data_IF_288287959272
#
_entry.id   IF_288287959272
#
_cell.length_a   1.000
_cell.length_b   1.000
_cell.length_c   1.000
_cell.angle_alpha   90.00
_cell.angle_beta   90.00
_cell.angle_gamma   90.00
#
_symmetry.space_group_name_H-M   'P 1'
#
loop_
_entity.id
_entity.type
_entity.pdbx_description
1 polymer ?
#
# COMPACT_ATOMS: atom_id res chain seq x y z
N UNK A 1 2.42 -23.27 -9.90
CA UNK A 1 3.32 -23.01 -9.47
C UNK A 1 3.05 -22.51 -7.89
N UNK A 2 3.92 -22.70 -6.63
CA UNK A 2 3.62 -21.93 -5.65
C UNK A 2 3.66 -20.35 -5.93
N UNK A 3 2.99 -19.56 -5.23
CA UNK A 3 3.17 -17.85 -5.45
C UNK A 3 4.69 -17.75 -4.67
N UNK A 4 5.59 -17.57 -4.69
CA UNK A 4 6.88 -17.58 -4.66
C UNK A 4 7.26 -15.71 -4.11
N UNK A 5 6.04 -15.06 -4.57
CA UNK A 5 6.37 -13.71 -4.20
C UNK A 5 5.40 -13.86 -2.49
N UNK A 6 4.27 -14.22 -2.59
CA UNK A 6 3.20 -14.61 -1.10
C UNK A 6 4.13 -15.82 -0.19
N UNK A 7 4.36 -16.43 -0.56
CA UNK A 7 5.87 -17.15 0.77
C UNK A 7 6.98 -16.84 1.34
N UNK A 8 7.26 -15.66 0.91
CA UNK A 8 8.20 -15.27 1.26
C UNK A 8 8.14 -13.40 2.19
N UNK A 9 6.74 -13.18 1.15
CA UNK A 9 6.01 -12.01 2.11
C UNK A 9 5.62 -12.10 3.39
N UNK A 10 4.88 -13.95 3.25
CA UNK A 10 4.45 -13.63 4.55
C UNK A 10 5.06 -14.71 5.40
N UNK A 11 6.50 -15.10 5.08
CA UNK A 11 7.02 -14.98 6.19
C UNK A 11 7.67 -14.04 6.85
N UNK A 12 8.03 -13.03 6.17
CA UNK A 12 7.95 -11.35 6.58
C UNK A 12 7.36 -10.85 7.40
N UNK A 13 6.26 -10.59 7.17
CA UNK A 13 4.90 -10.66 7.64
C UNK A 13 4.48 -11.47 9.23
N UNK A 14 4.61 -12.84 9.24
CA UNK A 14 4.96 -13.42 10.69
C UNK A 14 5.63 -12.81 11.54
N UNK A 15 7.09 -12.30 10.82
CA UNK A 15 8.49 -11.34 11.80
C UNK A 15 7.84 -10.42 12.59
N UNK A 16 7.47 -9.65 11.35
CA UNK A 16 7.05 -8.65 11.81
C UNK A 16 5.89 -8.34 12.90
N UNK A 17 4.75 -8.72 12.52
CA UNK A 17 3.64 -9.24 13.37
C UNK A 17 4.55 -10.04 14.99
N UNK A 18 4.71 -10.87 14.72
CA UNK A 18 6.02 -11.29 16.24
C UNK A 18 6.50 -10.18 17.02
N UNK A 19 7.32 -9.14 16.05
CA UNK A 19 7.76 -8.16 16.85
C UNK A 19 6.65 -6.85 16.90
N UNK A 20 5.77 -6.85 16.50
CA UNK A 20 4.54 -5.99 16.86
C UNK A 20 3.81 -5.89 18.00
N UNK A 21 3.03 -7.67 18.27
CA UNK A 21 2.16 -7.93 18.86
C UNK A 21 2.62 -8.91 19.97
N UNK A 22 4.37 -9.01 20.08
CA UNK A 22 4.66 -10.15 20.73
C UNK A 22 4.76 -11.44 20.25
N UNK A 23 3.60 -11.93 19.53
CA UNK A 23 3.25 -13.10 18.64
C UNK A 23 2.74 -12.92 17.34
N UNK A 24 2.91 -14.23 16.33
CA UNK A 24 2.72 -13.84 15.34
C UNK A 24 0.78 -13.83 14.47
N UNK A 25 0.43 -13.12 13.83
CA UNK A 25 -0.69 -13.10 13.88
C UNK A 25 -1.65 -13.84 12.98
N UNK A 26 -0.89 -14.82 12.63
CA UNK A 26 -1.96 -15.69 11.43
C UNK A 26 -0.71 -16.03 9.66
N UNK A 27 -1.61 -16.12 8.79
CA UNK A 27 -1.39 -15.83 7.54
C UNK A 27 -1.66 -14.58 6.59
N UNK A 28 -1.26 -13.92 6.38
CA UNK A 28 -1.13 -12.92 5.91
C UNK A 28 -2.61 -12.41 4.86
N UNK A 29 -2.63 -13.38 4.15
CA UNK A 29 -3.86 -13.55 3.19
C UNK A 29 -5.43 -13.80 4.26
N UNK A 30 -5.55 -13.98 5.44
CA UNK A 30 -6.50 -13.88 6.17
C UNK A 30 -6.82 -12.38 6.43
N UNK A 31 -5.96 -11.44 6.51
CA UNK A 31 -5.81 -9.97 6.59
C UNK A 31 -5.90 -8.93 5.30
N UNK A 32 -6.16 -9.17 3.90
CA UNK A 32 -6.28 -9.17 2.95
C UNK A 32 -7.57 -7.99 2.99
N UNK A 33 -8.65 -7.97 3.20
CA UNK A 33 -9.59 -7.25 3.19
C UNK A 33 -9.07 -5.72 4.10
N UNK A 34 -8.88 -5.98 5.34
CA UNK A 34 -7.93 -5.13 5.72
C UNK A 34 -6.81 -4.09 5.78
N UNK A 35 -5.41 -5.05 4.64
CA UNK A 35 -4.58 -4.62 3.76
C UNK A 35 -4.91 -3.97 2.81
N UNK A 36 -5.69 -4.46 1.79
CA UNK A 36 -6.27 -3.39 0.60
C UNK A 36 -7.08 -2.89 0.99
N UNK A 37 -7.56 -2.13 1.39
CA UNK A 37 -8.30 -0.82 1.71
C UNK A 37 -7.31 0.61 1.28
N UNK A 38 -6.29 0.94 1.96
CA UNK A 38 -5.62 1.75 1.42
C UNK A 38 -5.15 2.10 -0.34
N UNK A 39 -4.88 0.91 -0.80
CA UNK A 39 -4.39 0.08 -2.30
C UNK A 39 -4.99 1.21 -3.48
N UNK A 40 -4.16 1.94 -4.24
CA UNK A 40 -4.82 2.66 -5.19
C UNK A 40 -4.30 1.67 -6.72
N UNK A 41 -5.35 1.48 -7.54
CA UNK A 41 -5.61 0.48 -8.18
C UNK A 41 -6.68 0.01 -8.35
N UNK A 42 -6.34 -1.16 -9.68
CA UNK A 42 -7.76 -2.18 -9.57
C UNK A 42 -7.43 -2.84 -10.86
N UNK A 43 -7.24 -4.72 -11.42
CA UNK A 43 -7.74 -5.67 -12.04
C UNK A 43 -8.47 -4.89 -13.26
N UNK A 44 -8.02 -5.03 -14.12
CA UNK A 44 -8.97 -4.82 -15.60
C UNK A 44 -8.55 -5.99 -16.30
N UNK A 45 -9.46 -5.75 -17.54
CA UNK A 45 -8.58 -6.45 -18.63
C UNK A 45 -7.96 -6.59 -19.79
N UNK A 46 -6.78 -7.14 -20.15
CA UNK A 46 -6.32 -7.06 -21.45
C UNK A 46 -7.30 -6.97 -22.17
N UNK A 47 -6.82 -6.17 -23.57
CA UNK A 47 -7.82 -6.41 -24.56
C UNK A 47 -6.93 -7.28 -25.79
N UNK A 48 -5.81 -7.39 -25.51
CA UNK A 48 -5.11 -8.34 -26.58
C UNK A 48 -5.28 -9.66 -25.64
N UNK A 49 -5.02 -9.80 -24.84
CA UNK A 49 -5.30 -11.03 -24.17
C UNK A 49 -6.05 -12.07 -23.46
N UNK A 50 -7.05 -10.81 -23.06
CA UNK A 50 -8.08 -11.06 -22.14
C UNK A 50 -7.40 -11.37 -20.59
N UNK A 51 -6.27 -11.32 -20.15
CA UNK A 51 -5.58 -11.43 -19.04
C UNK A 51 -6.07 -10.44 -17.75
N UNK A 52 -5.90 -11.15 -16.86
CA UNK A 52 -6.24 -9.81 -15.62
C UNK A 52 -4.64 -9.22 -15.59
N UNK A 53 -4.79 -7.92 -15.48
CA UNK A 53 -3.99 -6.83 -15.45
C UNK A 53 -4.10 -5.73 -14.05
N UNK A 54 -2.89 -5.30 -13.15
CA UNK A 54 -3.36 -4.44 -12.17
C UNK A 54 -2.65 -2.90 -12.88
N UNK A 55 -3.38 -2.17 -13.15
CA UNK A 55 -3.23 -0.31 -12.71
C UNK A 55 -3.40 0.49 -11.94
N UNK A 56 -2.59 1.24 -11.89
CA UNK A 56 -2.05 2.39 -10.70
C UNK A 56 -3.53 2.99 -10.47
N UNK A 57 -4.69 3.22 -11.30
CA UNK A 57 -5.49 4.25 -10.95
C UNK A 57 -6.73 3.94 -11.26
N UNK A 58 -7.70 4.16 -10.27
CA UNK A 58 -8.92 3.84 -10.45
C UNK A 58 -10.04 5.12 -11.34
N UNK A 59 -9.30 5.88 -11.44
CA UNK A 59 -10.05 7.31 -12.44
C UNK A 59 -9.97 7.17 -13.69
N UNK A 60 -9.38 5.67 -14.33
CA UNK A 60 -9.92 5.71 -15.83
C UNK A 60 -10.97 5.87 -16.47
N UNK A 61 -11.44 6.43 -17.86
CA UNK A 61 -12.77 5.79 -17.98
C UNK A 61 -13.16 4.56 -17.97
N UNK A 62 -14.60 4.53 -18.17
CA UNK A 62 -15.43 2.68 -17.91
C UNK A 62 -14.91 2.61 -19.18
N UNK A 63 -15.04 2.50 -20.44
CA UNK A 63 -14.49 2.38 -21.69
C UNK A 63 -12.78 2.09 -22.30
N UNK A 64 -11.93 2.84 -20.85
CA UNK A 64 -10.21 2.48 -21.06
C UNK A 64 -10.45 1.03 -21.73
N UNK A 65 -9.92 1.07 -22.74
CA UNK A 65 -8.89 0.35 -23.60
C UNK A 65 -7.05 0.01 -22.51
N UNK A 66 -7.24 -1.28 -22.36
CA UNK A 66 -5.57 -1.86 -21.74
C UNK A 66 -5.40 -2.84 -21.95
N UNK A 67 -3.95 -3.06 -22.02
CA UNK A 67 -2.66 -4.24 -22.08
C UNK A 67 -1.55 -4.56 -21.18
N UNK A 68 -1.26 -5.47 -21.59
CA UNK A 68 -0.20 -6.00 -20.23
C UNK A 68 1.00 -5.27 -21.18
N UNK A 69 1.81 -4.65 -20.20
CA UNK A 69 3.28 -3.97 -20.86
C UNK A 69 4.48 -4.74 -20.85
N UNK A 70 4.27 -6.04 -19.97
CA UNK A 70 5.68 -6.78 -20.01
C UNK A 70 5.28 -8.04 -21.04
N UNK A 71 4.20 -8.27 -21.45
CA UNK A 71 3.76 -9.61 -22.38
C UNK A 71 3.24 -9.02 -23.23
N UNK A 72 2.74 -7.94 -23.64
CA UNK A 72 1.97 -7.48 -24.78
C UNK A 72 2.69 -6.58 -25.89
N UNK A 73 3.64 -5.57 -24.98
CA UNK A 73 4.54 -4.37 -25.40
C UNK A 73 4.57 -4.70 -27.58
N UNK A 74 4.74 -5.22 -27.87
CA UNK A 74 5.01 -6.00 -29.09
C UNK A 74 3.83 -5.66 -30.16
N UNK A 75 2.89 -6.26 -29.46
CA UNK A 75 1.64 -6.43 -30.21
C UNK A 75 0.81 -4.85 -30.12
N UNK A 76 1.16 -3.99 -28.57
CA UNK A 76 0.86 -2.46 -29.31
C UNK A 76 1.40 -1.82 -30.27
N UNK A 77 2.46 -2.40 -31.01
CA UNK A 77 2.89 -1.45 -32.02
C UNK A 77 1.85 -1.30 -33.09
N UNK A 78 1.05 -1.41 -32.89
CA UNK A 78 -0.41 -0.87 -33.27
C UNK A 78 -0.32 0.47 -33.45
N UNK A 79 -0.72 1.07 -32.25
CA UNK A 79 -0.73 2.25 -31.79
C UNK A 79 0.24 2.58 -32.45
N UNK A 80 1.83 2.62 -32.60
CA UNK A 80 2.76 3.12 -33.03
C UNK A 80 2.54 3.68 -34.63
N UNK A 81 1.32 3.13 -35.40
CA UNK A 81 1.53 3.37 -36.73
C UNK A 81 1.52 4.96 -37.00
N UNK A 82 1.70 5.74 -37.86
CA UNK A 82 1.05 7.11 -38.31
C UNK A 82 -0.59 7.21 -37.86
N UNK A 83 -0.92 8.73 -38.09
CA UNK A 83 -2.00 8.98 -38.32
C UNK A 83 -2.05 9.58 -39.64
N UNK A 84 -2.81 9.15 -40.72
CA UNK A 84 -2.90 9.83 -42.07
C UNK A 84 -3.53 10.66 -42.13
N UNK A 85 -2.41 11.60 -42.42
CA UNK A 85 -2.94 13.17 -42.18
C UNK A 85 -4.02 13.97 -43.22
N UNK A 86 -4.22 12.89 -44.38
CA UNK A 86 -5.34 13.20 -45.66
C UNK A 86 -6.44 12.60 -45.17
N UNK A 87 -6.54 11.79 -44.00
CA UNK A 87 -8.09 11.40 -43.11
C UNK A 87 -8.22 12.35 -42.39
N UNK A 88 -7.67 13.33 -41.67
CA UNK A 88 -8.30 14.15 -41.03
C UNK A 88 -8.30 15.84 -41.73
N UNK A 89 -10.32 16.08 -41.84
CA UNK A 89 -10.70 16.93 -42.36
C UNK A 89 -11.64 17.95 -41.62
N UNK A 90 -11.52 17.92 -39.92
CA UNK A 90 -11.59 18.35 -38.94
C UNK A 90 -11.33 17.69 -38.11
N UNK A 91 -12.44 18.24 -36.37
CA UNK A 91 -12.06 17.95 -35.11
C UNK A 91 -12.47 16.12 -35.21
N UNK A 92 -13.46 15.93 -35.23
CA UNK A 92 -14.61 14.83 -35.54
C UNK A 92 -13.46 13.59 -36.35
N UNK A 93 -13.41 13.51 -37.53
CA UNK A 93 -12.39 12.94 -38.04
C UNK A 93 -10.73 12.66 -37.62
N UNK A 94 -10.32 13.99 -36.66
CA UNK A 94 -9.06 13.41 -35.71
C UNK A 94 -9.43 12.51 -34.39
N UNK A 95 -10.50 13.21 -34.06
CA UNK A 95 -11.16 12.25 -32.58
C UNK A 95 -11.34 10.61 -33.36
N UNK A 96 -11.79 10.27 -34.13
CA UNK A 96 -11.83 9.27 -34.90
C UNK A 96 -10.78 8.51 -34.87
N UNK A 97 -9.61 8.77 -35.84
CA UNK A 97 -8.42 8.48 -36.16
C UNK A 97 -7.68 8.61 -35.22
N UNK A 98 -7.59 9.02 -33.76
CA UNK A 98 -7.03 8.77 -32.68
C UNK A 98 -7.42 7.97 -31.32
N UNK A 99 -9.21 7.63 -31.75
CA UNK A 99 -9.42 6.82 -30.71
C UNK A 99 -9.33 5.16 -30.39
N UNK A 100 -9.39 4.77 -31.55
CA UNK A 100 -8.85 3.36 -31.46
C UNK A 100 -7.06 3.39 -31.01
N UNK A 101 -6.19 4.70 -31.20
CA UNK A 101 -4.78 4.33 -30.29
C UNK A 101 -4.97 5.05 -28.59
N UNK A 102 -6.22 5.46 -28.16
CA UNK A 102 -6.28 5.60 -26.83
C UNK A 102 -6.11 4.46 -25.84
N UNK A 103 -5.42 3.71 -25.65
CA UNK A 103 -4.37 2.08 -24.67
C UNK A 103 -3.69 2.74 -23.89
N UNK A 104 -4.41 2.51 -22.64
CA UNK A 104 -3.17 2.46 -21.00
C UNK A 104 -2.69 1.18 -21.43
N UNK A 105 -1.51 1.14 -20.13
CA UNK A 105 -0.76 0.01 -20.25
C UNK A 105 -0.63 -0.20 -18.37
N UNK A 106 -1.19 -1.71 -17.76
CA UNK A 106 -1.20 -2.04 -16.91
C UNK A 106 0.20 -2.95 -16.46
N UNK A 107 0.36 -3.45 -15.60
CA UNK A 107 1.24 -4.22 -15.03
C UNK A 107 3.18 -4.07 -15.37
N UNK A 108 3.53 -2.38 -15.27
CA UNK A 108 4.66 -2.20 -15.78
C UNK A 108 5.58 -2.66 -14.87
N UNK A 109 6.54 -3.10 -14.96
CA UNK A 109 7.61 -4.18 -14.25
C UNK A 109 8.84 -3.87 -14.75
N UNK A 110 9.69 -3.33 -14.45
CA UNK A 110 11.02 -2.11 -15.09
C UNK A 110 12.31 -2.14 -14.19
N UNK A 111 13.19 -2.52 -14.17
CA UNK A 111 14.90 -2.13 -14.34
C UNK A 111 14.82 -3.95 -13.34
N UNK A 112 16.05 -4.35 -12.53
CA UNK A 112 16.02 -5.83 -11.60
C UNK A 112 14.59 -5.63 -10.77
N UNK A 113 13.43 -5.84 -11.20
CA UNK A 113 12.66 -6.37 -10.29
C UNK A 113 12.10 -7.57 -11.03
N UNK A 114 11.88 -8.50 -9.74
CA UNK A 114 11.42 -9.77 -9.70
C UNK A 114 10.82 -10.46 -8.64
N UNK A 115 9.65 -11.86 -8.83
CA UNK A 115 8.74 -11.84 -7.89
C UNK A 115 7.56 -11.03 -8.04
N UNK A 116 7.01 -10.45 -8.74
CA UNK A 116 6.45 -9.28 -8.95
C UNK A 116 4.94 -9.74 -9.23
N UNK A 117 3.52 -9.46 -8.54
CA UNK A 117 2.93 -10.68 -8.71
C UNK A 117 0.98 -9.35 -8.86
N UNK A 118 0.31 -9.15 -9.12
CA UNK A 118 -0.94 -8.13 -9.38
C UNK A 118 -0.02 -6.82 -8.89
N UNK A 119 0.94 -6.28 -9.80
CA UNK A 119 1.51 -4.81 -9.51
C UNK A 119 1.86 -4.23 -10.46
N UNK A 120 1.77 -2.56 -10.11
CA UNK A 120 2.10 -1.94 -11.49
C UNK A 120 2.73 -0.87 -11.29
N UNK A 121 3.57 -0.21 -11.93
CA UNK A 121 4.84 0.88 -11.89
C UNK A 121 6.04 0.69 -10.69
N UNK A 122 6.39 -0.85 -11.00
CA UNK A 122 7.34 -1.61 -10.07
C UNK A 122 8.33 -1.08 -10.88
N UNK A 123 9.44 -0.65 -9.72
CA UNK A 123 11.39 0.01 -10.62
C UNK A 123 11.88 -1.26 -9.41
N UNK A 124 13.14 -1.70 -10.14
CA UNK A 124 13.93 -2.09 -9.36
C UNK A 124 14.27 -2.76 -7.77
N UNK A 125 12.47 -3.79 -7.90
CA UNK A 125 11.99 -4.27 -6.93
C UNK A 125 11.72 -5.38 -6.52
N UNK A 126 11.73 -6.13 -5.58
CA UNK A 126 11.96 -7.76 -5.41
C UNK A 126 10.83 -8.46 -4.31
N UNK A 127 9.99 -9.12 -4.92
CA UNK A 127 8.62 -9.82 -3.96
C UNK A 127 7.60 -8.38 -3.34
N UNK A 128 7.33 -8.22 -4.91
CA UNK A 128 5.86 -7.36 -4.60
C UNK A 128 4.77 -7.92 -5.10
N UNK A 129 3.47 -7.65 -3.80
CA UNK A 129 2.01 -8.75 -4.11
C UNK A 129 1.05 -7.40 -4.51
N UNK A 130 0.18 -7.26 -4.81
CA UNK A 130 -1.39 -6.27 -5.09
C UNK A 130 -0.38 -4.79 -4.74
N UNK A 131 0.34 -4.22 -5.37
CA UNK A 131 0.66 -3.23 -5.14
C UNK A 131 1.20 -1.57 -6.40
N UNK A 132 1.62 -0.58 -6.18
CA UNK A 132 1.85 0.15 -7.27
C UNK A 132 2.74 1.29 -7.10
N UNK A 133 3.37 2.26 -7.62
CA UNK A 133 4.37 2.88 -7.51
C UNK A 133 5.04 2.62 -6.68
N UNK A 134 6.30 1.66 -6.88
CA UNK A 134 6.79 0.95 -5.64
C UNK A 134 8.56 1.07 -6.67
N UNK A 135 9.42 1.78 -6.42
CA UNK A 135 11.00 1.74 -5.87
C UNK A 135 11.71 1.45 -5.19
N UNK A 136 12.83 0.47 -5.43
CA UNK A 136 13.95 0.21 -4.61
C UNK A 136 13.21 -0.59 -3.42
N UNK A 137 12.28 -1.46 -3.49
CA UNK A 137 11.56 -2.02 -2.66
C UNK A 137 11.70 -3.50 -2.10
N UNK A 138 11.78 -4.61 -1.19
CA UNK A 138 11.74 -5.64 -0.57
C UNK A 138 10.20 -5.65 0.32
N UNK A 139 9.74 -6.66 -0.28
CA UNK A 139 8.65 -7.81 0.89
C UNK A 139 7.57 -6.84 0.81
N UNK A 140 6.89 -6.67 0.03
CA UNK A 140 5.87 -5.51 -0.08
C UNK A 140 4.92 -5.99 -0.49
N UNK A 141 3.47 -6.20 -0.18
CA UNK A 141 2.01 -5.98 -0.54
C UNK A 141 1.19 -5.34 0.38
N UNK A 142 0.38 -4.90 -0.61
CA UNK A 142 -0.91 -4.18 -0.42
C UNK A 142 -0.50 -2.26 -0.62
N UNK A 143 0.36 -1.75 -1.23
CA UNK A 143 1.10 -0.51 -0.89
C UNK A 143 0.71 -0.05 -2.10
N UNK A 144 0.88 1.44 -2.15
CA UNK A 144 1.26 2.67 -3.06
C UNK A 144 2.12 3.49 -3.06
N UNK A 145 3.11 4.29 -3.88
CA UNK A 145 3.63 5.11 -3.59
C UNK A 145 4.77 4.93 -2.35
N UNK A 146 5.71 4.25 -2.69
CA UNK A 146 6.69 3.67 -2.23
C UNK A 146 8.24 3.95 -2.79
N UNK A 147 9.19 4.63 -1.91
CA UNK A 147 11.10 4.54 -2.22
C UNK A 147 11.59 3.85 -1.39
N UNK A 148 12.62 2.68 -1.67
CA UNK A 148 13.56 2.82 -0.56
C UNK A 148 13.05 1.78 0.51
N UNK A 149 11.97 1.07 0.63
CA UNK A 149 11.11 0.63 1.70
C UNK A 149 11.19 -1.00 1.51
N UNK A 150 11.51 -1.59 2.82
CA UNK A 150 11.65 -3.22 2.73
C UNK A 150 10.62 -3.09 4.22
N UNK A 151 9.64 -4.18 4.08
CA UNK A 151 8.82 -5.04 4.91
C UNK A 151 7.64 -3.97 4.69
N UNK A 152 6.85 -3.89 3.78
CA UNK A 152 5.70 -3.03 4.22
C UNK A 152 4.68 -3.89 3.65
N UNK A 153 3.67 -3.21 4.76
CA UNK A 153 2.18 -4.10 4.45
C UNK A 153 1.14 -3.09 4.61
N UNK A 154 0.56 -2.94 3.28
CA UNK A 154 -0.37 -1.51 2.84
C UNK A 154 -0.19 -0.07 3.29
N UNK A 155 0.89 0.07 2.79
CA UNK A 155 0.92 1.60 3.11
C UNK A 155 1.16 2.79 1.92
N UNK A 156 0.60 4.06 2.31
CA UNK A 156 0.40 5.13 1.20
C UNK A 156 0.94 6.32 2.12
N UNK A 157 1.85 7.14 1.77
CA UNK A 157 3.22 7.20 1.17
C UNK A 157 4.23 7.23 2.18
N UNK A 158 5.95 6.57 1.57
CA UNK A 158 6.52 7.30 2.80
C UNK A 158 7.93 7.16 2.70
N UNK A 159 9.24 7.84 3.14
CA UNK A 159 10.43 7.62 3.08
C UNK A 159 11.03 6.85 4.44
N UNK A 160 11.96 7.01 4.47
CA UNK A 160 12.57 5.83 5.62
C UNK A 160 11.64 4.82 6.20
N UNK A 161 11.60 3.53 6.54
CA UNK A 161 10.54 2.74 7.68
C UNK A 161 11.19 1.61 8.03
N UNK A 162 10.97 0.91 8.98
CA UNK A 162 10.92 -0.32 9.53
C UNK A 162 10.37 -0.94 10.60
N UNK A 163 9.03 -1.66 10.87
CA UNK A 163 8.20 -2.50 10.01
C UNK A 163 6.97 -2.55 10.33
N UNK A 164 6.20 -2.65 9.54
CA UNK A 164 4.56 -1.66 9.41
C UNK A 164 3.52 -3.08 9.41
N UNK A 165 2.68 -2.69 9.68
CA UNK A 165 1.12 -3.10 9.51
C UNK A 165 0.23 -1.94 9.13
N UNK A 166 0.46 -0.88 8.19
CA UNK A 166 -0.88 -0.20 7.22
C UNK A 166 -0.21 1.13 7.80
N UNK A 167 -0.06 1.98 6.91
CA UNK A 167 0.09 3.86 7.29
C UNK A 167 0.50 4.35 5.60
N UNK A 168 -0.90 4.98 5.48
CA UNK A 168 -1.25 6.50 5.77
C UNK A 168 -0.25 7.65 6.45
N UNK A 169 0.75 7.80 4.84
CA UNK A 169 1.73 9.23 5.17
C UNK A 169 3.02 9.19 6.08
N UNK A 170 4.16 9.05 5.90
CA UNK A 170 5.30 9.58 6.31
C UNK A 170 6.42 10.17 5.83
N UNK A 171 7.59 10.54 6.29
CA UNK A 171 8.67 10.72 6.14
C UNK A 171 10.18 10.01 7.51
N UNK A 172 9.63 9.34 8.49
CA UNK A 172 10.47 8.21 9.26
C UNK A 172 9.80 7.58 10.17
N UNK A 173 10.16 6.18 10.56
CA UNK A 173 8.89 5.05 11.35
C UNK A 173 9.71 4.16 11.72
N UNK A 174 9.85 3.77 12.88
CA UNK A 174 10.45 2.52 13.67
C UNK A 174 9.61 2.12 15.33
N UNK A 175 8.82 1.51 15.11
CA UNK A 175 7.68 0.61 13.79
C UNK A 175 5.94 1.32 14.21
N UNK A 176 5.47 0.67 13.30
CA UNK A 176 4.14 0.97 13.53
C UNK A 176 2.76 -0.12 12.75
N UNK A 177 1.64 0.40 13.52
CA UNK A 177 0.25 0.10 12.89
C UNK A 177 0.00 1.19 13.06
N UNK A 178 -1.08 1.56 11.41
CA UNK A 178 -1.40 2.92 11.11
C UNK A 178 -1.61 4.06 12.04
N UNK A 179 -0.72 4.63 11.30
CA UNK A 179 -0.91 6.17 11.96
C UNK A 179 -0.81 6.46 9.81
N UNK A 180 -0.62 8.04 9.79
CA UNK A 180 -1.29 9.03 10.31
C UNK A 180 -0.13 10.45 10.12
N UNK A 181 0.54 10.50 9.16
CA UNK A 181 1.19 11.39 8.80
C UNK A 181 2.21 11.85 10.12
N UNK A 182 3.56 11.56 10.22
CA UNK A 182 4.30 11.98 10.99
C UNK A 182 5.98 11.94 10.54
N UNK A 183 6.81 12.40 10.86
CA UNK A 183 7.98 12.82 10.21
C UNK A 183 9.30 12.70 11.10
N UNK A 184 9.13 12.24 12.28
CA UNK A 184 10.35 11.18 12.87
C UNK A 184 9.47 10.45 14.54
N UNK A 185 9.89 9.16 14.11
CA UNK A 185 8.87 8.59 14.98
C UNK A 185 9.69 7.18 15.82
N UNK A 186 9.26 6.30 17.16
CA UNK A 186 8.73 5.14 17.80
C UNK A 186 7.88 5.26 18.94
N UNK A 187 7.58 4.24 19.23
CA UNK A 187 7.29 3.18 18.14
C UNK A 187 5.68 2.60 18.78
N UNK A 188 4.87 2.61 17.51
CA UNK A 188 3.75 3.47 17.36
C UNK A 188 2.42 2.10 17.13
N UNK A 189 1.38 2.49 18.55
CA UNK A 189 0.09 2.07 18.04
C UNK A 189 -0.56 3.12 18.51
N UNK A 190 -1.85 4.01 17.96
CA UNK A 190 -2.12 4.58 16.82
C UNK A 190 -2.21 6.09 16.66
N UNK A 191 -1.32 6.92 16.29
CA UNK A 191 -0.84 8.09 16.77
C UNK A 191 -1.28 8.91 15.45
N UNK A 192 -1.22 10.39 15.83
CA UNK A 192 -1.96 11.04 14.68
C UNK A 192 -0.89 12.73 15.05
N UNK A 193 -0.16 13.01 13.75
CA UNK A 193 0.49 14.45 13.96
C UNK A 193 1.47 14.16 15.19
N UNK A 194 2.24 13.09 15.78
CA UNK A 194 3.15 13.24 16.94
C UNK A 194 4.56 13.45 17.37
N UNK A 195 4.89 14.86 16.55
CA UNK A 195 5.96 15.37 16.61
C UNK A 195 6.72 15.12 17.77
N UNK A 196 7.95 14.75 17.52
CA UNK A 196 9.35 14.30 18.41
C UNK A 196 8.86 13.60 19.70
N UNK A 197 7.78 13.15 19.84
CA UNK A 197 7.24 12.09 21.30
C UNK A 197 7.67 10.26 20.92
N UNK A 198 7.70 10.05 22.00
CA UNK A 198 8.11 8.23 21.79
C UNK A 198 7.23 8.10 22.95
N UNK A 199 7.07 6.37 22.61
CA UNK A 199 6.01 5.54 23.32
C UNK A 199 4.90 6.25 23.97
N UNK A 200 3.57 6.40 22.73
CA UNK A 200 2.66 6.73 22.65
C UNK A 200 1.87 6.34 22.34
N UNK A 201 0.43 5.87 23.13
CA UNK A 201 -1.03 5.25 22.15
C UNK A 201 -1.82 5.69 21.94
N UNK A 202 -2.48 5.60 21.09
CA UNK A 202 -4.40 6.57 21.22
C UNK A 202 -3.71 7.91 21.45
N UNK A 203 -3.08 8.87 21.07
CA UNK A 203 -2.79 10.11 21.26
C UNK A 203 -2.99 10.76 20.24
N UNK A 204 -3.58 11.88 20.12
CA UNK A 204 -3.86 12.83 19.32
C UNK A 204 -3.06 14.70 19.54
N UNK A 205 -2.22 14.97 18.49
CA UNK A 205 -1.95 16.53 18.96
C UNK A 205 -1.23 16.69 20.09
N UNK A 206 0.20 15.87 20.08
CA UNK A 206 1.04 16.10 21.45
C UNK A 206 2.69 16.42 20.11
N UNK A 207 2.92 16.68 20.78
CA UNK A 207 4.67 17.21 21.02
C UNK A 207 5.78 17.01 22.20
N UNK A 208 6.86 16.73 21.82
CA UNK A 208 7.67 15.92 22.94
C UNK A 208 7.48 15.38 23.88
N UNK A 209 6.65 14.64 24.06
CA UNK A 209 6.10 13.59 25.19
C UNK A 209 6.38 12.38 25.00
N UNK A 210 6.17 11.81 26.33
CA UNK A 210 6.75 10.37 26.74
C UNK A 210 5.93 9.56 27.50
N UNK A 211 5.91 7.94 26.97
CA UNK A 211 4.89 7.57 28.08
C UNK A 211 3.26 7.86 28.00
N UNK A 212 2.80 8.00 26.72
CA UNK A 212 1.03 8.76 26.66
C UNK A 212 -0.20 7.55 26.10
N UNK A 213 -0.77 7.89 27.02
CA UNK A 213 -1.96 6.46 26.10
C UNK A 213 -3.08 7.24 26.34
N UNK A 214 -3.99 7.89 25.61
CA UNK A 214 -4.99 8.59 25.47
C UNK A 214 -5.10 9.86 25.67
N UNK A 215 -3.73 10.78 25.61
CA UNK A 215 -3.84 11.92 25.81
C UNK A 215 -3.20 12.16 27.32
N UNK A 216 -2.95 10.67 28.50
CA UNK A 216 -2.46 11.07 29.65
C UNK A 216 -0.92 10.75 29.66
N UNK A 217 -0.31 11.46 30.53
CA UNK A 217 0.96 11.23 30.79
C UNK A 217 0.63 9.99 32.03
N UNK A 218 2.03 9.15 32.29
CA UNK A 218 2.24 8.25 33.03
C UNK A 218 3.64 7.79 33.74
N UNK A 219 3.60 7.19 34.70
CA UNK A 219 4.67 6.22 34.85
C UNK A 219 5.20 5.66 34.02
N UNK A 220 6.39 5.20 34.03
CA UNK A 220 6.89 4.13 32.93
C UNK A 220 6.68 3.16 33.22
N UNK A 221 6.66 2.78 34.45
CA UNK A 221 6.19 1.45 35.47
C UNK A 221 4.39 1.01 34.58
N UNK A 222 3.75 2.35 34.65
CA UNK A 222 2.17 2.24 34.41
C UNK A 222 2.24 2.71 32.85
N UNK A 223 3.00 2.46 32.30
CA UNK A 223 2.69 2.73 31.00
C UNK A 223 3.21 1.45 30.13
N UNK A 224 4.46 1.00 30.92
CA UNK A 224 5.42 -0.41 30.32
C UNK A 224 3.81 -1.33 30.70
N UNK A 225 3.43 -1.47 32.07
CA UNK A 225 2.00 -2.37 32.52
C UNK A 225 0.83 -2.21 31.53
N UNK A 226 0.27 -0.61 31.04
CA UNK A 226 -0.89 -0.63 30.24
C UNK A 226 -0.46 -0.79 28.74
N UNK A 227 0.96 -0.73 28.02
CA UNK A 227 0.92 -0.90 26.77
C UNK A 227 0.98 -2.64 26.61
N UNK A 228 1.57 -3.41 27.60
CA UNK A 228 1.78 -4.83 27.64
C UNK A 228 0.26 -5.54 27.51
N UNK A 229 -0.57 -5.09 28.57
CA UNK A 229 -2.19 -5.65 28.34
C UNK A 229 -3.20 -4.77 27.07
N UNK A 230 -2.96 -3.81 26.44
CA UNK A 230 -3.25 -2.99 24.87
C UNK A 230 -2.78 -3.84 23.96
N UNK A 231 -1.50 -4.23 24.32
CA UNK A 231 -0.89 -5.14 22.90
C UNK A 231 -1.27 -6.56 22.74
N UNK A 232 -1.49 -6.98 24.19
CA UNK A 232 -2.44 -8.36 24.24
C UNK A 232 -3.52 -8.09 23.86
N UNK A 233 -4.36 -7.90 24.18
CA UNK A 233 -6.14 -7.34 23.57
C UNK A 233 -6.00 -7.05 21.98
N UNK A 234 -5.12 -6.19 21.26
CA UNK A 234 -5.32 -5.79 20.09
C UNK A 234 -5.23 -6.72 19.00
N UNK A 235 -3.53 -8.02 19.56
CA UNK A 235 -3.23 -9.24 18.94
C UNK A 235 -4.51 -10.34 18.87
N UNK A 236 -5.06 -9.95 19.59
CA UNK A 236 -6.33 -11.05 20.12
C UNK A 236 -7.58 -10.88 19.32
N UNK A 237 -7.94 -9.55 19.16
CA UNK A 237 -8.98 -8.96 18.07
C UNK A 237 -8.67 -8.63 17.03
N UNK A 238 -7.05 -8.74 16.42
CA UNK A 238 -7.00 -9.19 15.03
C UNK A 238 -6.66 -10.50 14.83
N UNK A 239 -6.97 -11.34 15.59
CA UNK A 239 -6.84 -12.73 15.54
C UNK A 239 -8.07 -13.16 15.02
N UNK A 240 -8.98 -12.80 15.90
CA UNK A 240 -10.43 -12.69 15.92
C UNK A 240 -11.11 -11.85 14.71
N UNK A 241 -10.70 -11.35 13.93
CA UNK A 241 -11.28 -10.16 13.47
C UNK A 241 -10.82 -9.87 11.86
N UNK A 242 -9.48 -10.23 11.77
CA UNK A 242 -8.62 -10.28 10.73
C UNK A 242 -8.60 -8.85 10.10
N UNK A 243 -9.46 -7.65 11.39
CA UNK A 243 -9.18 -6.43 10.85
C UNK A 243 -8.89 -5.51 12.40
N UNK A 244 -8.72 -4.48 12.52
CA UNK A 244 -8.87 -3.75 13.71
C UNK A 244 -10.02 -2.28 13.37
N UNK A 245 -10.27 -1.54 14.16
CA UNK A 245 -10.93 0.38 14.26
C UNK A 245 -10.13 0.97 13.28
N UNK A 246 -9.88 1.54 12.02
CA UNK A 246 -9.22 2.26 11.63
C UNK A 246 -8.84 3.71 11.92
N UNK A 247 -7.59 4.89 11.74
CA UNK A 247 -8.06 5.77 12.28
C UNK A 247 -8.75 6.96 11.43
N UNK A 248 -9.38 6.13 9.76
CA UNK A 248 -9.79 6.59 9.09
C UNK A 248 -11.33 6.03 9.22
N UNK A 249 -11.83 4.82 9.94
CA UNK A 249 -13.22 4.84 10.89
C UNK A 249 -13.38 6.13 11.54
N UNK A 250 -12.76 6.56 12.15
CA UNK A 250 -12.84 7.23 13.31
C UNK A 250 -12.69 8.70 12.66
N UNK A 251 -12.25 9.18 11.36
CA UNK A 251 -12.27 10.39 10.89
C UNK A 251 -13.54 10.49 10.13
N UNK A 252 -13.57 9.02 9.59
CA UNK A 252 -14.42 8.88 8.62
C UNK A 252 -16.28 9.03 8.82
N UNK A 253 -16.51 8.70 10.06
CA UNK A 253 -17.94 9.24 10.66
C UNK A 253 -18.52 10.57 11.11
N UNK A 254 -17.53 11.44 11.45
CA UNK A 254 -17.74 12.79 11.63
C UNK A 254 -18.48 13.06 10.13
N UNK A 255 -18.70 12.67 9.04
CA UNK A 255 -19.14 13.68 7.76
C UNK A 255 -20.27 12.77 7.19
N UNK A 256 -21.03 12.25 8.30
CA UNK A 256 -22.16 11.52 7.68
C UNK A 256 -23.82 11.61 8.24
N UNK A 257 -23.58 13.04 9.26
CA UNK A 257 -24.29 13.11 10.36
C UNK A 257 -24.73 14.94 9.60
#
# INVERSE_FOLDING_TARGET
MADKAYDVINQSWKSTTKVLFGEPLGEMKDYYDYLKEPLVGKSVKSIISGKNIFVTSNHYPKEAKFFDYNDEITGATILSKPIDVNQIRDIDSLFEAVEEKFIYSGNKVLGNSKFVENSDNITDSNYVLDSSMIVNGKYIAYCYMLRNNDYCFASTSSGDSSMLVRCLYNNSLKRCFECSLTVSSSDCYFCHNANGSSDCMFTFNVHAKRNMIGNVQLSKEQYAALKAKLISEMAQDLKKKHRTVSIMDIIGEERGG
#
